data_IF_811154220525
#
_entry.id   IF_811154220525
#
_cell.length_a   1.000
_cell.length_b   1.000
_cell.length_c   1.000
_cell.angle_alpha   90.00
_cell.angle_beta   90.00
_cell.angle_gamma   90.00
#
_symmetry.space_group_name_H-M   'P 1'
#
loop_
_entity.id
_entity.type
_entity.pdbx_description
1 polymer ?
#
# COMPACT_ATOMS: atom_id res chain seq x y z
N UNK A 1 37.60 9.54 8.91
CA UNK A 1 36.02 11.01 8.70
C UNK A 1 35.03 9.25 8.09
N UNK A 2 34.28 9.34 8.66
CA UNK A 2 33.39 7.57 8.33
C UNK A 2 32.24 8.70 7.59
N UNK A 3 32.05 8.70 6.54
CA UNK A 3 31.03 9.16 5.55
C UNK A 3 30.16 8.46 5.46
N UNK A 4 28.91 9.12 5.41
CA UNK A 4 27.75 8.04 5.40
C UNK A 4 27.56 7.64 3.73
N UNK A 5 27.49 6.70 3.57
CA UNK A 5 27.13 5.71 2.04
C UNK A 5 26.33 6.76 1.49
N UNK A 6 26.65 6.96 0.39
CA UNK A 6 25.98 7.54 -0.65
C UNK A 6 25.98 5.86 -1.85
N UNK A 7 24.57 5.77 -1.91
CA UNK A 7 24.19 4.78 -3.28
C UNK A 7 23.41 5.56 -4.34
N UNK A 8 24.18 5.22 -5.85
CA UNK A 8 22.94 6.21 -6.85
C UNK A 8 23.31 5.06 -7.83
N UNK A 9 22.10 4.30 -8.14
CA UNK A 9 21.45 3.82 -9.27
C UNK A 9 20.70 4.21 -10.72
N UNK A 10 21.72 4.04 -12.01
CA UNK A 10 20.62 4.71 -12.79
C UNK A 10 20.49 3.40 -14.03
N UNK A 11 19.16 4.06 -13.99
CA UNK A 11 18.61 1.83 -14.65
C UNK A 11 17.50 3.02 -16.24
N UNK A 12 18.66 2.27 -17.49
CA UNK A 12 18.16 2.98 -18.70
C UNK A 12 17.27 1.86 -19.23
N UNK A 13 16.03 2.33 -19.74
CA UNK A 13 15.02 1.25 -20.56
C UNK A 13 15.61 1.09 -21.90
N UNK A 14 16.27 -0.49 -22.14
CA UNK A 14 16.71 -0.61 -23.18
C UNK A 14 15.56 -0.30 -24.69
N UNK A 15 16.00 0.26 -26.12
CA UNK A 15 15.29 0.59 -27.17
C UNK A 15 14.16 -0.82 -27.71
N UNK A 16 13.71 -0.80 -28.08
CA UNK A 16 12.63 -2.15 -28.08
C UNK A 16 13.19 -2.84 -29.37
N UNK A 17 14.51 -2.82 -29.43
CA UNK A 17 15.23 -3.64 -30.65
C UNK A 17 16.21 -4.92 -29.89
N UNK A 18 16.15 -4.76 -28.48
CA UNK A 18 17.07 -5.37 -27.82
C UNK A 18 15.90 -6.56 -27.42
N UNK A 19 15.92 -7.36 -27.79
CA UNK A 19 15.42 -8.64 -27.28
C UNK A 19 16.31 -8.74 -25.62
N UNK A 20 15.08 -8.86 -24.38
CA UNK A 20 15.24 -8.96 -23.41
C UNK A 20 16.28 -9.94 -22.86
N UNK A 21 17.28 -9.94 -22.58
CA UNK A 21 18.12 -10.93 -22.04
C UNK A 21 17.67 -11.81 -20.78
N UNK A 22 17.19 -13.01 -21.05
CA UNK A 22 16.43 -14.18 -20.25
C UNK A 22 18.15 -14.40 -19.32
N UNK A 23 17.61 -13.94 -18.32
CA UNK A 23 18.19 -14.95 -17.16
C UNK A 23 17.94 -15.87 -16.45
N UNK A 24 18.12 -17.04 -16.82
CA UNK A 24 17.53 -18.43 -16.12
C UNK A 24 17.74 -18.32 -14.76
N UNK A 25 17.46 -18.36 -13.62
CA UNK A 25 17.71 -18.30 -12.48
C UNK A 25 17.17 -19.81 -12.02
N UNK A 26 18.54 -20.29 -11.59
CA UNK A 26 18.36 -21.83 -11.55
C UNK A 26 17.25 -21.63 -9.89
N UNK A 27 16.55 -22.89 -10.14
CA UNK A 27 15.91 -22.66 -9.23
C UNK A 27 16.33 -23.56 -7.19
N UNK A 28 16.57 -22.48 -6.60
CA UNK A 28 17.41 -22.83 -5.63
C UNK A 28 16.38 -23.72 -4.20
N UNK A 29 16.95 -24.87 -3.96
CA UNK A 29 16.31 -25.35 -2.83
C UNK A 29 15.94 -24.50 -1.64
N UNK A 30 14.34 -24.22 -1.20
CA UNK A 30 14.28 -23.28 0.14
C UNK A 30 15.25 -23.95 1.23
N UNK A 31 15.95 -23.64 1.70
CA UNK A 31 16.22 -24.10 3.35
C UNK A 31 15.43 -22.55 4.16
N UNK A 32 14.10 -23.61 5.00
CA UNK A 32 13.62 -22.84 6.30
C UNK A 32 14.49 -22.44 6.89
N UNK A 33 14.84 -20.95 7.76
CA UNK A 33 15.30 -20.76 8.54
C UNK A 33 14.35 -20.26 9.39
N UNK A 34 13.92 -20.71 10.30
CA UNK A 34 13.40 -20.07 11.73
C UNK A 34 13.85 -18.84 12.07
N UNK A 35 13.80 -17.50 11.83
CA UNK A 35 14.34 -16.80 12.85
C UNK A 35 13.13 -16.16 13.92
N UNK A 36 13.79 -16.45 15.17
CA UNK A 36 12.97 -16.01 15.79
C UNK A 36 13.48 -14.42 16.30
N UNK A 37 12.44 -13.98 16.04
CA UNK A 37 12.63 -12.61 17.21
C UNK A 37 11.63 -11.97 17.72
N UNK A 38 11.38 -11.69 18.69
CA UNK A 38 10.46 -11.36 19.76
C UNK A 38 9.74 -9.94 18.96
N UNK A 39 8.62 -9.98 18.68
CA UNK A 39 7.59 -8.66 18.47
C UNK A 39 6.60 -9.37 18.76
N UNK A 40 5.75 -8.28 19.19
CA UNK A 40 3.84 -8.52 19.79
C UNK A 40 3.17 -9.86 18.72
N UNK A 41 2.99 -10.78 19.05
CA UNK A 41 2.84 -11.62 18.15
C UNK A 41 1.67 -10.78 17.27
N UNK A 42 1.54 -10.78 15.94
CA UNK A 42 1.14 -10.44 14.89
C UNK A 42 -0.25 -11.47 14.74
N UNK A 43 -1.49 -10.73 14.53
CA UNK A 43 -2.27 -12.07 14.07
C UNK A 43 -2.13 -12.67 12.74
N UNK A 44 -2.45 -13.67 12.69
CA UNK A 44 -1.66 -14.37 11.34
C UNK A 44 -3.04 -14.00 10.32
N UNK A 45 -2.71 -13.84 9.15
CA UNK A 45 -3.27 -13.62 8.29
C UNK A 45 -4.38 -14.82 7.76
N UNK A 46 -5.53 -14.72 8.03
CA UNK A 46 -6.20 -16.14 7.45
C UNK A 46 -6.62 -15.70 6.36
N UNK A 47 -7.07 -16.62 6.01
CA UNK A 47 -7.82 -17.17 3.97
C UNK A 47 -8.79 -16.11 4.26
N UNK A 48 -9.90 -15.74 5.35
CA UNK A 48 -11.21 -14.64 5.13
C UNK A 48 -10.12 -13.32 4.93
N UNK A 49 -9.47 -13.06 5.32
CA UNK A 49 -8.07 -11.94 5.36
C UNK A 49 -7.71 -11.63 3.65
N UNK A 50 -7.55 -13.06 3.20
CA UNK A 50 -6.83 -13.00 1.98
C UNK A 50 -8.00 -12.72 0.71
N UNK A 51 -9.10 -13.25 1.08
CA UNK A 51 -10.35 -13.06 0.37
C UNK A 51 -10.78 -11.58 0.26
N UNK A 52 -11.24 -10.86 1.61
CA UNK A 52 -11.59 -9.20 2.02
C UNK A 52 -9.92 -9.21 0.68
N UNK A 53 -8.81 -9.00 0.77
CA UNK A 53 -7.84 -8.11 0.29
C UNK A 53 -7.61 -8.25 -0.97
N UNK A 54 -8.54 -9.26 -1.70
CA UNK A 54 -8.80 -9.39 -3.18
C UNK A 54 -9.70 -8.81 -3.56
N UNK A 55 -11.19 -9.02 -2.74
CA UNK A 55 -12.35 -7.91 -3.38
C UNK A 55 -12.07 -6.57 -3.54
N UNK A 56 -10.74 -6.07 -2.85
CA UNK A 56 -10.51 -4.92 -3.20
C UNK A 56 -9.64 -4.42 -4.65
N UNK A 57 -9.20 -5.20 -4.73
CA UNK A 57 -8.48 -5.33 -6.54
C UNK A 57 -9.21 -5.47 -7.42
N UNK A 58 -9.20 -4.61 -8.33
CA UNK A 58 -9.50 -4.92 -9.32
C UNK A 58 -9.56 -5.89 -10.20
N UNK A 59 -10.68 -6.66 -10.80
CA UNK A 59 -10.55 -8.15 -10.94
C UNK A 59 -10.10 -8.20 -12.32
N UNK A 60 -10.40 -7.26 -13.27
CA UNK A 60 -8.90 -7.41 -14.32
C UNK A 60 -7.38 -7.33 -14.31
N UNK A 61 -6.93 -7.38 -12.99
CA UNK A 61 -5.45 -7.72 -12.56
C UNK A 61 -5.43 -8.42 -11.30
N UNK A 62 -6.32 -8.78 -10.94
CA UNK A 62 -6.32 -9.94 -10.26
C UNK A 62 -5.54 -11.41 -10.18
N UNK A 63 -5.64 -11.65 -11.33
CA UNK A 63 -4.90 -13.28 -12.40
C UNK A 63 -3.53 -12.55 -12.39
N UNK A 64 -2.81 -11.46 -12.56
CA UNK A 64 -1.66 -10.64 -12.53
C UNK A 64 -1.08 -10.28 -11.63
N UNK A 65 -1.77 -10.78 -10.47
CA UNK A 65 -0.96 -10.70 -9.29
C UNK A 65 -0.87 -11.72 -8.10
N UNK A 66 0.17 -12.11 -7.64
CA UNK A 66 0.03 -12.35 -6.68
C UNK A 66 -0.01 -12.15 -4.86
N UNK A 67 -0.89 -12.68 -4.32
CA UNK A 67 -1.30 -12.33 -2.79
C UNK A 67 -0.38 -13.01 -1.67
N UNK A 68 0.70 -12.01 -1.21
CA UNK A 68 1.16 -13.26 -0.09
C UNK A 68 1.10 -12.55 1.78
N UNK A 69 1.14 -13.28 1.88
CA UNK A 69 1.33 -12.60 3.78
C UNK A 69 2.89 -12.60 3.71
N UNK A 70 3.03 -11.10 4.44
CA UNK A 70 4.22 -10.34 5.05
C UNK A 70 4.24 -10.00 6.31
N UNK A 71 4.25 -10.63 7.52
CA UNK A 71 4.12 -10.03 9.07
C UNK A 71 2.41 -10.70 9.12
N UNK A 72 1.37 -9.17 9.74
CA UNK A 72 0.61 -8.74 9.46
C UNK A 72 -0.34 -8.57 8.52
N UNK A 73 0.36 -8.03 7.67
CA UNK A 73 0.48 -7.47 6.07
C UNK A 73 0.04 -8.11 4.92
N UNK A 74 -0.73 -8.30 4.12
CA UNK A 74 -1.39 -8.76 2.85
C UNK A 74 -0.70 -7.93 1.70
N UNK A 75 0.30 -8.61 0.87
CA UNK A 75 1.15 -7.80 0.25
C UNK A 75 0.98 -7.87 -1.60
N UNK A 76 0.57 -7.26 -2.23
CA UNK A 76 0.34 -7.80 -4.03
C UNK A 76 1.49 -7.17 -4.63
N UNK A 77 1.95 -8.66 -5.46
CA UNK A 77 3.23 -8.60 -6.05
C UNK A 77 2.93 -9.37 -7.39
N UNK A 78 3.25 -8.19 -8.79
CA UNK A 78 3.41 -9.12 -10.03
C UNK A 78 3.55 -10.11 -9.97
N UNK A 79 2.78 -11.31 -10.62
CA UNK A 79 3.23 -12.73 -10.74
C UNK A 79 4.27 -12.68 -11.35
N UNK A 80 4.52 -12.50 -12.73
CA UNK A 80 5.55 -12.52 -13.79
C UNK A 80 6.96 -12.15 -13.45
N UNK A 81 6.93 -11.75 -12.11
CA UNK A 81 8.24 -11.70 -11.09
C UNK A 81 8.89 -11.88 -9.94
N UNK A 82 7.82 -13.61 -9.58
CA UNK A 82 8.14 -13.66 -9.03
C UNK A 82 9.12 -15.13 -8.38
N UNK A 83 9.70 -15.03 -9.66
CA UNK A 83 10.77 -15.70 -9.30
C UNK A 83 12.35 -14.95 -8.88
N UNK A 84 12.13 -14.07 -9.80
CA UNK A 84 13.04 -12.48 -9.92
C UNK A 84 13.26 -12.17 -8.60
N UNK A 85 11.94 -12.05 -7.87
CA UNK A 85 11.82 -11.55 -6.56
C UNK A 85 12.45 -12.69 -4.95
N UNK A 86 12.47 -14.11 -5.44
CA UNK A 86 12.55 -14.99 -5.13
C UNK A 86 14.37 -15.29 -4.84
N UNK A 87 14.90 -14.96 -5.85
CA UNK A 87 16.11 -14.82 -6.16
C UNK A 87 16.63 -13.28 -5.64
N UNK A 88 16.48 -12.25 -5.95
CA UNK A 88 16.77 -11.37 -5.06
C UNK A 88 16.72 -11.74 -3.63
N UNK A 89 15.58 -11.87 -2.96
CA UNK A 89 15.76 -12.25 -1.32
C UNK A 89 16.42 -13.48 -1.09
N UNK A 90 17.45 -14.05 -1.71
CA UNK A 90 18.67 -14.97 -1.33
C UNK A 90 19.59 -14.52 -1.23
N UNK A 91 19.83 -12.93 -1.80
CA UNK A 91 21.24 -12.35 -1.94
C UNK A 91 21.19 -11.20 -1.52
N UNK A 92 19.75 -10.75 -1.26
CA UNK A 92 19.53 -9.39 -1.42
C UNK A 92 18.70 -8.87 0.84
N UNK A 93 19.36 -8.02 1.07
CA UNK A 93 17.73 -7.92 1.92
C UNK A 93 16.71 -6.83 1.63
N UNK A 94 15.83 -7.18 0.85
CA UNK A 94 14.27 -6.70 0.12
C UNK A 94 13.93 -6.14 1.16
N UNK A 95 13.83 -4.64 1.25
CA UNK A 95 12.74 -4.24 2.58
C UNK A 95 11.77 -3.69 1.92
N UNK A 96 11.24 -3.78 1.25
CA UNK A 96 9.89 -3.63 0.72
C UNK A 96 9.41 -4.05 -1.07
N UNK A 97 8.79 -4.65 -1.06
CA UNK A 97 8.14 -5.62 -2.43
C UNK A 97 6.99 -5.16 -3.28
N UNK A 98 6.51 -5.23 -4.10
CA UNK A 98 5.07 -5.05 -4.10
C UNK A 98 4.31 -3.61 -3.63
N UNK A 99 3.19 -3.68 -3.70
CA UNK A 99 1.91 -3.31 -3.40
C UNK A 99 1.25 -3.25 -1.67
N UNK A 100 1.02 -3.05 -0.62
CA UNK A 100 0.67 -3.24 0.87
C UNK A 100 -0.74 -2.85 0.58
N UNK A 101 -1.50 -4.49 0.53
CA UNK A 101 -3.41 -3.95 0.45
C UNK A 101 -3.86 -3.85 2.00
N UNK A 102 -3.50 -4.09 2.71
CA UNK A 102 -3.74 -4.14 4.13
C UNK A 102 -2.92 -4.79 4.95
N UNK A 103 -3.51 -4.69 6.21
CA UNK A 103 -2.88 -5.07 7.65
C UNK A 103 -3.92 -5.46 8.40
N UNK A 104 -3.81 -6.93 9.21
CA UNK A 104 -4.92 -7.53 10.01
C UNK A 104 -4.23 -6.92 11.27
N UNK A 105 -5.25 -6.82 12.05
CA UNK A 105 -5.27 -6.08 13.41
C UNK A 105 -6.62 -6.91 14.17
N UNK A 106 -6.07 -7.59 15.19
CA UNK A 106 -7.05 -8.23 15.74
C UNK A 106 -7.84 -9.28 14.73
N UNK A 107 -9.01 -9.06 14.87
CA UNK A 107 -10.13 -9.53 13.68
C UNK A 107 -10.40 -8.77 12.42
N UNK A 108 -9.87 -7.99 12.50
CA UNK A 108 -9.76 -6.62 11.32
C UNK A 108 -9.00 -6.59 10.21
N UNK A 109 -9.15 -6.51 8.77
CA UNK A 109 -8.09 -6.34 7.92
C UNK A 109 -8.31 -4.82 7.56
N UNK A 110 -7.60 -3.98 7.79
CA UNK A 110 -7.56 -2.65 7.76
C UNK A 110 -6.65 -2.41 5.99
N UNK A 111 -7.65 -1.68 5.45
CA UNK A 111 -6.84 -1.32 4.02
C UNK A 111 -5.78 -0.64 4.39
N UNK A 112 -4.58 -0.75 3.72
CA UNK A 112 -3.13 0.28 3.71
C UNK A 112 -3.11 1.78 2.61
N UNK A 113 -2.89 2.42 2.90
CA UNK A 113 -2.37 3.97 2.08
C UNK A 113 -2.41 3.28 0.79
N UNK A 114 -1.06 2.15 0.85
CA UNK A 114 -0.68 2.12 -0.37
C UNK A 114 -1.49 1.94 -1.49
N UNK A 115 -2.41 0.86 -0.96
CA UNK A 115 -3.26 0.55 -1.96
C UNK A 115 -4.00 1.42 -2.32
N UNK A 116 -4.31 2.95 -1.83
CA UNK A 116 -5.50 3.52 -2.28
C UNK A 116 -4.33 4.64 -3.41
N UNK A 117 -3.25 4.46 -3.33
CA UNK A 117 -2.50 5.01 -4.12
C UNK A 117 -1.71 4.07 -5.66
N UNK A 118 -2.33 3.34 -5.82
CA UNK A 118 -2.19 2.25 -6.84
C UNK A 118 -3.66 2.28 -7.56
N UNK A 119 -3.24 2.65 -8.32
CA UNK A 119 -4.27 3.28 -9.77
C UNK A 119 -4.47 1.72 -10.39
N UNK A 120 -3.28 0.56 -10.14
CA UNK A 120 -3.87 -0.34 -11.17
C UNK A 120 -4.23 -1.40 -10.24
N UNK A 121 -4.20 -1.51 -9.03
CA UNK A 121 -4.86 -2.06 -8.29
C UNK A 121 -6.21 -2.21 -7.36
N UNK A 122 -6.74 -0.87 -6.50
CA UNK A 122 -7.51 -0.13 -6.21
C UNK A 122 -8.75 -0.31 -7.25
N UNK A 123 -9.52 -1.52 -6.57
CA UNK A 123 -11.16 -1.70 -7.21
C UNK A 123 -11.97 -0.25 -5.96
N UNK A 124 -11.92 0.97 -6.63
CA UNK A 124 -12.78 2.10 -5.81
C UNK A 124 -14.53 1.54 -5.39
N UNK A 125 -15.10 0.68 -6.33
CA UNK A 125 -16.37 1.02 -5.68
C UNK A 125 -16.79 -0.55 -4.57
N UNK A 126 -15.07 -1.03 -4.47
CA UNK A 126 -15.07 -1.76 -3.14
C UNK A 126 -15.17 -0.83 -1.92
N UNK A 127 -15.34 -0.17 -2.16
CA UNK A 127 -14.93 0.94 -0.59
C UNK A 127 -16.29 2.19 -0.80
N UNK A 128 -17.24 2.57 0.13
CA UNK A 128 -17.34 3.79 0.39
C UNK A 128 -17.09 5.08 -0.02
N UNK A 129 -17.13 5.73 -1.04
CA UNK A 129 -16.47 6.63 -1.03
C UNK A 129 -17.12 8.01 -0.60
N UNK A 130 -16.20 9.15 -0.59
CA UNK A 130 -16.66 10.67 0.24
C UNK A 130 -15.19 11.48 -0.74
N UNK A 131 -16.31 12.38 -1.32
CA UNK A 131 -15.81 13.50 -1.95
C UNK A 131 -15.28 14.61 -0.89
N UNK A 132 -13.82 15.25 -0.58
CA UNK A 132 -13.47 16.12 0.14
C UNK A 132 -12.91 17.28 -0.38
N UNK A 133 -13.15 18.26 0.74
CA UNK A 133 -13.04 19.77 0.01
C UNK A 133 -11.01 20.19 -0.05
N UNK A 134 -10.88 20.92 -0.55
CA UNK A 134 -9.23 21.37 -0.37
C UNK A 134 -8.68 21.43 1.06
N UNK A 135 -9.28 22.08 2.18
CA UNK A 135 -8.93 22.25 3.13
C UNK A 135 -9.08 21.05 4.08
N UNK A 136 -10.15 20.12 3.45
CA UNK A 136 -10.16 18.20 4.38
C UNK A 136 -9.05 17.56 3.78
N UNK A 137 -9.00 17.81 2.19
CA UNK A 137 -7.80 16.78 1.94
C UNK A 137 -6.52 17.55 2.76
N UNK A 138 -6.15 18.55 2.94
CA UNK A 138 -5.28 19.02 3.61
C UNK A 138 -5.12 18.60 5.23
N UNK A 139 -6.06 18.94 5.49
CA UNK A 139 -6.13 18.24 7.04
C UNK A 139 -5.90 16.69 7.26
N UNK A 140 -6.32 15.75 6.02
CA UNK A 140 -6.51 14.23 6.27
C UNK A 140 -5.13 14.27 5.66
N UNK A 141 -4.36 15.04 5.08
CA UNK A 141 -2.62 14.84 4.72
C UNK A 141 -1.57 15.15 6.21
N UNK A 142 -2.37 16.03 7.17
CA UNK A 142 -1.37 16.41 7.88
C UNK A 142 -2.17 15.23 9.40
N UNK A 143 -3.09 14.54 8.67
CA UNK A 143 -3.42 13.17 10.06
C UNK A 143 -3.94 14.30 11.23
N UNK A 144 -5.04 15.33 10.91
CA UNK A 144 -5.69 16.25 11.62
C UNK A 144 -7.45 15.26 11.45
N UNK A 145 -8.28 15.50 12.27
CA UNK A 145 -9.43 14.95 12.53
C UNK A 145 -10.23 15.61 10.99
N UNK A 146 -11.30 14.29 10.28
CA UNK A 146 -11.85 14.47 9.44
C UNK A 146 -13.13 14.75 9.77
N UNK A 147 -14.56 15.70 9.51
CA UNK A 147 -15.13 15.05 9.63
C UNK A 147 -16.26 15.00 7.80
N UNK A 148 -16.77 13.87 8.24
CA UNK A 148 -18.05 13.07 7.10
C UNK A 148 -18.93 13.73 7.14
N UNK A 149 -19.67 13.28 5.51
CA UNK A 149 -20.88 13.74 5.81
C UNK A 149 -22.01 13.07 6.56
N UNK A 150 -23.33 13.80 7.31
CA UNK A 150 -23.99 12.72 8.57
C UNK A 150 -24.34 11.39 8.09
N UNK A 151 -24.50 11.51 6.36
CA UNK A 151 -24.95 10.27 5.89
C UNK A 151 -23.99 8.95 5.72
N UNK A 152 -22.37 9.66 5.51
CA UNK A 152 -21.32 8.52 5.33
C UNK A 152 -21.68 6.98 6.85
N UNK A 153 -21.58 6.05 5.67
CA UNK A 153 -21.62 4.91 6.18
C UNK A 153 -20.63 3.83 7.46
N UNK A 154 -20.88 3.73 8.35
CA UNK A 154 -19.59 3.07 9.14
C UNK A 154 -18.95 2.20 8.52
N UNK A 155 -17.30 2.10 8.83
CA UNK A 155 -16.38 1.61 8.08
C UNK A 155 -15.31 2.18 7.60
N UNK A 156 -14.71 1.69 6.87
CA UNK A 156 -13.70 1.57 5.93
C UNK A 156 -14.26 2.94 4.68
N UNK A 157 -13.83 4.20 4.48
CA UNK A 157 -14.25 4.96 3.47
C UNK A 157 -13.20 5.85 2.81
N UNK A 158 -13.21 5.38 1.98
CA UNK A 158 -11.93 5.94 0.45
C UNK A 158 -12.61 7.52 0.35
N UNK A 159 -11.50 8.27 0.85
CA UNK A 159 -11.61 9.42 0.63
C UNK A 159 -11.34 9.93 -0.13
N UNK A 160 -11.80 10.85 -1.40
CA UNK A 160 -11.18 11.52 -2.85
C UNK A 160 -11.20 13.16 -2.74
N UNK A 161 -10.28 13.16 -3.55
CA UNK A 161 -10.54 15.08 -4.07
C UNK A 161 -10.05 14.91 -5.59
N UNK A 162 -11.58 15.94 -6.25
CA UNK A 162 -11.63 15.71 -7.43
C UNK A 162 -11.74 13.89 -8.01
N UNK A 163 -12.33 12.91 -7.86
CA UNK A 163 -12.24 11.93 -7.91
C UNK A 163 -10.86 11.14 -7.98
N UNK A 164 -9.38 11.79 -7.21
CA UNK A 164 -8.36 11.68 -7.09
C UNK A 164 -8.89 10.29 -5.64
N UNK A 165 -8.47 9.62 -5.34
CA UNK A 165 -8.12 8.50 -4.21
C UNK A 165 -6.67 9.25 -3.58
N UNK A 166 -7.55 9.73 -1.91
CA UNK A 166 -6.23 10.15 -1.19
C UNK A 166 -5.86 9.25 -0.30
N UNK A 167 -6.62 8.52 0.16
CA UNK A 167 -6.64 7.19 1.34
C UNK A 167 -7.52 7.00 2.21
N UNK A 168 -7.50 6.36 3.24
CA UNK A 168 -8.64 5.66 3.91
C UNK A 168 -8.92 6.20 5.44
N UNK A 169 -10.00 6.40 5.59
CA UNK A 169 -10.59 6.71 7.02
C UNK A 169 -10.99 5.64 7.52
N UNK A 170 -11.22 5.60 8.62
CA UNK A 170 -12.06 4.53 9.49
C UNK A 170 -13.34 4.79 9.94
N UNK A 171 -14.78 4.90 9.75
CA UNK A 171 -15.59 5.74 10.31
C UNK A 171 -16.46 5.16 11.11
N UNK A 172 -15.97 5.40 13.03
CA UNK A 172 -17.07 4.67 13.67
C UNK A 172 -18.17 5.35 14.16
N UNK A 173 -18.62 6.55 13.56
CA UNK A 173 -20.34 7.00 13.85
C UNK A 173 -19.58 7.85 14.02
N UNK A 174 -19.23 8.26 15.31
CA UNK A 174 -19.21 9.72 16.07
C UNK A 174 -17.81 10.43 16.06
N UNK A 175 -16.91 10.33 14.95
CA UNK A 175 -15.94 10.32 14.22
C UNK A 175 -15.52 9.68 13.26
N UNK A 176 -14.33 10.60 12.71
CA UNK A 176 -13.23 9.40 11.24
C UNK A 176 -12.02 9.07 12.12
N UNK A 177 -11.68 8.17 12.03
CA UNK A 177 -10.18 8.02 12.76
C UNK A 177 -9.72 7.94 10.91
N UNK A 178 -8.17 9.10 11.23
CA UNK A 178 -7.54 9.09 9.75
C UNK A 178 -6.42 7.95 9.74
N UNK A 179 -5.70 7.31 8.27
CA UNK A 179 -5.75 6.32 8.78
C UNK A 179 -4.36 6.73 7.46
N UNK A 180 -4.10 8.13 7.22
CA UNK A 180 -2.59 8.25 6.57
C UNK A 180 -1.73 8.04 7.58
N UNK A 181 -0.57 7.87 6.70
CA UNK A 181 0.33 7.10 7.45
C UNK A 181 1.26 8.28 8.22
N UNK A 182 1.80 8.44 9.48
CA UNK A 182 1.83 9.76 10.57
C UNK A 182 3.12 9.62 10.13
N UNK A 183 4.01 9.35 9.30
CA UNK A 183 5.31 9.17 8.93
C UNK A 183 5.52 10.21 7.30
N UNK A 184 4.43 10.70 6.89
CA UNK A 184 4.03 11.28 5.84
C UNK A 184 3.62 12.23 5.81
N UNK A 185 2.82 12.61 7.03
CA UNK A 185 2.36 13.66 7.24
C UNK A 185 2.97 14.96 7.02
N UNK A 186 2.08 16.40 6.39
CA UNK A 186 2.07 17.71 6.47
C UNK A 186 2.88 17.92 7.87
N UNK A 187 3.52 18.55 8.08
CA UNK A 187 3.88 19.42 9.19
C UNK A 187 3.99 20.80 9.16
N UNK A 188 3.62 21.44 7.83
CA UNK A 188 3.88 23.10 7.59
C UNK A 188 2.26 22.83 7.79
N UNK A 189 2.15 24.75 8.71
CA UNK A 189 0.67 24.72 8.85
C UNK A 189 0.26 26.20 7.54
N UNK A 190 1.18 26.43 6.91
CA UNK A 190 0.64 27.30 6.03
C UNK A 190 -0.52 26.69 4.68
N UNK A 191 -0.89 27.31 4.27
CA UNK A 191 -1.79 27.16 3.19
C UNK A 191 -1.50 28.52 2.58
N UNK A 192 -1.42 27.57 1.09
CA UNK A 192 -1.62 29.14 0.13
C UNK A 192 -3.12 29.31 0.04
N UNK A 193 -2.89 31.04 0.03
CA UNK A 193 -4.14 31.77 -0.32
C UNK A 193 -4.93 31.73 -1.74
N UNK A 194 -3.97 30.93 -2.47
CA UNK A 194 -4.51 30.95 -3.98
C UNK A 194 -4.37 29.18 -3.95
N UNK A 195 -5.20 28.11 -4.60
CA UNK A 195 -5.27 27.21 -5.20
C UNK A 195 -4.93 27.02 -6.41
N UNK A 196 -3.00 26.56 -6.38
CA UNK A 196 -3.05 26.31 -7.72
C UNK A 196 -3.29 25.13 -8.26
N UNK A 197 -4.11 25.05 -9.54
CA UNK A 197 -4.64 23.63 -9.92
C UNK A 197 -3.72 23.45 -11.30
N UNK A 198 -2.74 22.30 -10.95
CA UNK A 198 -1.84 22.04 -12.44
C UNK A 198 -3.62 21.71 -13.66
#
# INVERSE_FOLDING_TARGET
TKGEGFFLAALRKPDSEDEPATYSFSKAKSSKKKDKKGGAAASPVSKEHMGMALNWLKQENVEKYTLSAEGAGIVAFPQRYTDELAAMKQHLKVIQAGVLTGEVKGRDLIPAHALAMSATLLRQDAFDTEEVSYEQAIAYLRKEAITLSETAPRGYILLTYRNIPLGFVKNIGNRANNLYPQEWRIRSGYLPEEIRTL
#
